data_IF_001726927400
#
_entry.id   IF_001726927400
#
_cell.length_a   1.000
_cell.length_b   1.000
_cell.length_c   1.000
_cell.angle_alpha   90.00
_cell.angle_beta   90.00
_cell.angle_gamma   90.00
#
_symmetry.space_group_name_H-M   'P 1'
#
loop_
_entity.id
_entity.type
_entity.pdbx_description
1 polymer ?
#
# COMPACT_ATOMS: atom_id res chain seq x y z
N UNK A 1 1.68 8.16 25.65
CA UNK A 1 2.45 8.88 24.33
C UNK A 1 2.75 8.34 22.95
N UNK A 2 1.83 8.40 22.19
CA UNK A 2 2.12 7.34 20.77
C UNK A 2 2.62 8.60 19.62
N UNK A 3 4.00 8.25 19.57
CA UNK A 3 4.65 9.28 19.06
C UNK A 3 4.80 8.54 17.77
N UNK A 4 3.23 9.48 16.77
CA UNK A 4 3.32 8.51 15.47
C UNK A 4 4.09 9.08 14.49
N UNK A 5 5.26 8.46 14.76
CA UNK A 5 6.55 9.36 13.49
C UNK A 5 5.78 8.59 12.28
N UNK A 6 5.12 9.72 11.60
CA UNK A 6 5.02 9.32 9.41
C UNK A 6 6.19 9.39 9.56
N UNK A 7 7.47 7.48 8.94
CA UNK A 7 8.19 7.30 8.91
C UNK A 7 7.82 7.38 7.12
N UNK A 8 8.70 8.72 6.57
CA UNK A 8 8.49 8.84 4.75
C UNK A 8 8.72 7.45 4.68
N UNK A 9 7.91 7.41 3.32
CA UNK A 9 7.85 6.71 2.22
C UNK A 9 9.23 6.34 1.76
N UNK A 10 9.88 5.20 1.47
CA UNK A 10 10.89 4.67 0.87
C UNK A 10 10.27 5.66 -0.82
N UNK A 11 11.85 6.70 -1.20
CA UNK A 11 11.61 7.42 -2.40
C UNK A 11 12.51 6.61 -3.36
N UNK A 12 12.93 6.75 -4.85
CA UNK A 12 14.19 6.41 -5.15
C UNK A 12 15.57 6.28 -5.11
N UNK A 13 15.60 7.65 -4.33
CA UNK A 13 17.26 8.16 -3.90
C UNK A 13 17.42 7.62 -2.64
N UNK A 14 16.37 7.34 -1.81
CA UNK A 14 16.29 6.29 -0.23
C UNK A 14 16.97 5.36 -0.99
N UNK A 15 15.93 4.42 -1.72
CA UNK A 15 16.60 3.15 -2.30
C UNK A 15 18.29 3.27 -2.62
N UNK A 16 18.29 3.64 -3.63
CA UNK A 16 19.54 3.73 -4.14
C UNK A 16 20.99 4.06 -3.13
N UNK A 17 20.55 4.56 -1.91
CA UNK A 17 21.45 4.52 -0.91
C UNK A 17 21.48 3.44 -0.04
N UNK A 18 20.31 2.50 0.46
CA UNK A 18 20.11 1.69 0.64
C UNK A 18 20.53 0.46 -0.38
N UNK A 19 20.54 0.53 -1.72
CA UNK A 19 21.10 -0.54 -2.37
C UNK A 19 22.60 -0.81 -2.31
N UNK A 20 23.33 0.70 -1.69
CA UNK A 20 25.01 0.47 -2.00
C UNK A 20 25.07 0.09 -0.74
N UNK A 21 24.32 0.72 0.43
CA UNK A 21 24.69 0.09 1.84
C UNK A 21 24.44 -1.44 1.95
N UNK A 22 23.92 -2.07 1.01
CA UNK A 22 23.04 -3.49 1.76
C UNK A 22 24.10 -4.16 0.93
N UNK A 23 24.04 -4.14 -0.55
CA UNK A 23 24.40 -4.74 -1.75
C UNK A 23 25.75 -4.53 -2.52
N UNK A 24 26.00 -2.89 -2.24
CA UNK A 24 27.40 -2.59 -2.99
C UNK A 24 27.40 -2.13 -4.21
N UNK A 25 25.84 -1.83 -4.69
CA UNK A 25 25.49 -1.25 -6.03
C UNK A 25 25.16 -0.05 -5.98
N UNK A 26 25.53 0.73 -7.52
CA UNK A 26 25.00 1.67 -7.51
C UNK A 26 23.84 2.08 -9.04
N UNK A 27 24.18 0.63 -9.40
CA UNK A 27 23.41 0.89 -11.05
C UNK A 27 22.57 -1.01 -11.29
N UNK A 28 21.86 -0.94 -11.27
CA UNK A 28 21.47 -2.39 -12.10
C UNK A 28 20.24 -2.50 -12.74
N UNK A 29 19.88 -3.30 -13.83
CA UNK A 29 18.91 -3.66 -14.57
C UNK A 29 17.39 -3.27 -13.87
N UNK A 30 17.40 -3.92 -12.81
CA UNK A 30 15.83 -4.01 -12.28
C UNK A 30 15.62 -2.54 -11.34
N UNK A 31 16.67 -1.45 -11.21
CA UNK A 31 16.48 -0.22 -10.59
C UNK A 31 15.74 0.31 -11.25
N UNK A 32 15.05 0.39 -12.68
CA UNK A 32 14.03 1.30 -13.38
C UNK A 32 12.46 0.27 -12.90
N UNK A 33 12.53 -0.99 -13.16
CA UNK A 33 11.60 -1.61 -11.98
C UNK A 33 11.30 -1.11 -10.60
N UNK A 34 12.34 -0.92 -10.03
CA UNK A 34 11.95 -0.90 -8.55
C UNK A 34 11.87 1.05 -8.21
N UNK A 35 11.95 1.42 -8.79
CA UNK A 35 11.86 3.06 -9.21
C UNK A 35 10.31 2.97 -9.60
N UNK A 36 9.64 2.82 -10.54
CA UNK A 36 8.42 2.75 -11.33
C UNK A 36 7.29 2.34 -9.78
N UNK A 37 7.72 1.09 -9.00
CA UNK A 37 6.60 0.11 -8.27
C UNK A 37 7.02 1.13 -6.87
N UNK A 38 8.32 1.90 -7.02
CA UNK A 38 8.05 2.91 -5.19
C UNK A 38 7.38 3.96 -5.73
N UNK A 39 7.41 4.77 -6.72
CA UNK A 39 6.41 5.79 -6.69
C UNK A 39 4.35 5.28 -6.77
N UNK A 40 4.49 4.16 -7.02
CA UNK A 40 3.25 3.80 -6.97
C UNK A 40 2.68 3.16 -5.75
N UNK A 41 3.94 2.66 -5.00
CA UNK A 41 3.48 2.20 -3.64
C UNK A 41 3.74 2.83 -2.46
N UNK A 42 3.54 3.08 -1.27
CA UNK A 42 3.41 3.30 -0.06
C UNK A 42 4.19 2.49 0.85
N UNK A 43 5.76 1.99 0.65
CA UNK A 43 6.38 1.61 0.84
C UNK A 43 7.65 1.92 2.31
N UNK A 44 8.17 1.63 3.55
CA UNK A 44 8.86 2.39 3.97
C UNK A 44 10.47 1.81 4.01
N UNK A 45 11.40 3.01 4.07
CA UNK A 45 12.29 2.42 3.80
C UNK A 45 13.07 1.20 5.04
N UNK A 46 12.41 1.18 6.06
CA UNK A 46 12.78 -0.57 6.57
C UNK A 46 12.56 -1.66 6.11
N UNK A 47 11.07 -1.60 5.69
CA UNK A 47 10.68 -2.74 4.49
C UNK A 47 11.26 -3.05 3.16
N UNK A 48 11.64 -1.68 2.95
CA UNK A 48 13.13 -2.03 1.79
C UNK A 48 14.45 -2.06 2.32
N UNK A 49 15.14 -1.85 3.16
CA UNK A 49 15.75 -2.24 3.23
C UNK A 49 15.97 -4.06 4.26
N UNK A 50 15.05 -4.13 4.82
CA UNK A 50 14.79 -6.09 5.28
C UNK A 50 14.76 -6.79 3.98
N UNK A 51 13.97 -6.44 3.10
CA UNK A 51 14.30 -6.71 1.36
C UNK A 51 15.46 -6.86 0.90
N UNK A 52 16.59 -6.01 0.81
CA UNK A 52 17.89 -5.84 0.51
C UNK A 52 18.45 -6.83 1.81
N UNK A 53 18.55 -7.03 2.49
CA UNK A 53 19.60 -7.69 3.35
C UNK A 53 20.14 -9.08 3.30
N UNK A 54 20.98 -9.80 2.74
CA UNK A 54 21.41 -11.22 2.15
C UNK A 54 20.70 -11.71 3.16
N UNK A 55 20.10 -12.78 3.15
CA UNK A 55 19.65 -13.85 3.76
C UNK A 55 20.65 -15.08 3.98
N UNK A 56 21.25 -15.30 2.96
CA UNK A 56 22.40 -16.28 3.56
C UNK A 56 23.84 -15.50 2.29
N UNK A 57 24.45 -16.68 2.94
CA UNK A 57 26.35 -15.90 2.38
C UNK A 57 26.11 -16.07 0.82
N UNK A 58 26.48 -15.63 -0.20
CA UNK A 58 26.49 -15.68 -1.28
C UNK A 58 25.32 -14.94 -2.31
N UNK A 59 23.73 -14.58 -1.43
CA UNK A 59 23.06 -14.01 -1.91
C UNK A 59 23.43 -12.66 -2.85
N UNK A 60 23.39 -12.82 -4.51
CA UNK A 60 23.78 -11.56 -5.02
C UNK A 60 22.70 -10.84 -5.22
N UNK A 61 22.82 -9.74 -5.81
CA UNK A 61 22.07 -8.24 -5.88
C UNK A 61 20.40 -8.67 -6.76
N UNK A 62 20.73 -9.17 -7.62
CA UNK A 62 19.65 -10.23 -8.77
C UNK A 62 18.45 -10.68 -7.50
N UNK A 63 18.69 -11.38 -6.59
CA UNK A 63 18.11 -11.89 -5.60
C UNK A 63 17.20 -10.80 -4.70
N UNK A 64 18.10 -10.40 -4.04
CA UNK A 64 17.48 -9.50 -3.03
C UNK A 64 16.33 -8.12 -3.77
N UNK A 65 16.83 -7.49 -5.16
CA UNK A 65 15.88 -7.10 -5.54
C UNK A 65 14.78 -7.54 -6.08
N UNK A 66 14.96 -8.91 -6.70
CA UNK A 66 13.82 -9.60 -7.20
C UNK A 66 12.49 -10.02 -6.02
N UNK A 67 13.29 -10.48 -5.06
CA UNK A 67 12.64 -9.98 -3.37
C UNK A 67 12.22 -9.12 -3.20
N UNK A 68 12.78 -7.24 -3.22
CA UNK A 68 12.01 -6.75 -2.95
C UNK A 68 10.74 -6.03 -3.85
N UNK A 69 10.93 -6.43 -5.38
CA UNK A 69 9.85 -6.10 -6.19
C UNK A 69 8.46 -7.02 -6.24
N UNK A 70 8.73 -8.46 -5.71
CA UNK A 70 7.62 -8.99 -5.10
C UNK A 70 7.19 -8.59 -4.03
N UNK A 71 7.72 -8.15 -3.03
CA UNK A 71 7.54 -7.64 -1.69
C UNK A 71 6.28 -6.58 -2.16
N UNK A 72 6.95 -5.49 -3.15
CA UNK A 72 6.42 -4.20 -3.50
C UNK A 72 5.21 -4.90 -4.41
N UNK A 73 5.22 -5.10 -5.06
CA UNK A 73 3.88 -6.07 -5.87
C UNK A 73 2.61 -6.30 -5.32
N UNK A 74 2.97 -6.98 -3.92
CA UNK A 74 2.38 -7.62 -3.10
C UNK A 74 1.80 -6.82 -2.30
N UNK A 75 2.15 -5.76 -1.63
CA UNK A 75 1.58 -4.73 -0.99
C UNK A 75 0.87 -3.65 -1.54
N UNK A 76 1.15 -3.64 -2.58
CA UNK A 76 0.09 -3.18 -3.73
C UNK A 76 -0.49 -3.51 -3.90
N UNK A 77 -0.96 -5.16 -4.61
CA UNK A 77 -2.53 -5.90 -4.60
C UNK A 77 -3.29 -5.86 -3.35
N UNK A 78 -2.63 -5.82 -2.29
CA UNK A 78 -3.35 -5.92 -0.77
C UNK A 78 -3.86 -4.75 -0.39
N UNK A 79 -3.38 -3.45 -0.95
CA UNK A 79 -3.86 -2.33 -0.76
C UNK A 79 -4.92 -2.03 -1.54
N UNK A 80 -4.78 -2.44 -2.69
CA UNK A 80 -6.32 -1.61 -3.67
C UNK A 80 -7.22 -2.82 -3.37
N UNK A 81 -6.88 -4.52 -3.02
CA UNK A 81 -8.15 -5.00 -2.56
C UNK A 81 -8.65 -4.30 -1.15
N UNK A 82 -7.80 -4.28 -0.56
CA UNK A 82 -8.56 -3.70 0.47
C UNK A 82 -9.15 -2.26 0.27
N UNK A 83 -9.02 -1.18 -0.75
CA UNK A 83 -9.61 0.37 -1.03
C UNK A 83 -11.31 -0.71 -1.80
N UNK A 84 -10.64 -1.25 -2.19
CA UNK A 84 -12.27 -2.13 -3.38
C UNK A 84 -12.85 -2.71 -2.34
N UNK A 85 -12.79 -3.01 -1.34
CA UNK A 85 -13.57 -3.77 -0.14
C UNK A 85 -14.15 -2.83 1.20
N UNK A 86 -13.37 -1.90 1.15
CA UNK A 86 -14.04 -0.49 1.48
C UNK A 86 -15.03 0.39 0.94
N UNK A 87 -14.52 0.22 -0.42
CA UNK A 87 -15.38 1.22 -1.12
C UNK A 87 -16.81 0.57 -1.24
N UNK A 88 -17.11 -1.22 -1.50
CA UNK A 88 -18.12 -1.99 -1.24
C UNK A 88 -19.11 -1.17 -0.38
N UNK A 89 -18.65 -1.63 0.73
CA UNK A 89 -19.16 -1.90 2.47
C UNK A 89 -19.12 0.00 2.32
N UNK A 90 -19.18 1.02 2.01
CA UNK A 90 -19.40 2.13 2.21
C UNK A 90 -20.34 2.46 1.66
N UNK A 91 -20.26 2.07 -0.45
CA UNK A 91 -21.34 1.90 -1.26
C UNK A 91 -22.63 1.20 -0.35
N UNK A 92 -23.03 -0.38 0.05
CA UNK A 92 -23.87 -0.51 0.39
C UNK A 92 -24.02 -0.06 2.06
N UNK A 93 -23.38 0.49 2.90
CA UNK A 93 -24.16 1.10 4.27
C UNK A 93 -24.98 2.75 3.58
N UNK A 94 -24.62 3.15 2.85
CA UNK A 94 -24.47 4.64 2.33
C UNK A 94 -26.34 4.12 1.65
N UNK A 95 -26.26 3.01 1.04
CA UNK A 95 -27.90 2.96 0.07
C UNK A 95 -28.51 2.31 1.44
N UNK A 96 -28.27 1.50 2.26
CA UNK A 96 -29.18 1.07 3.62
C UNK A 96 -29.28 2.29 4.04
N UNK A 97 -28.63 3.30 4.79
CA UNK A 97 -29.14 4.41 5.06
C UNK A 97 -29.62 5.50 4.60
N UNK A 98 -30.05 5.36 3.47
CA UNK A 98 -30.83 6.09 1.71
C UNK A 98 -32.03 5.07 2.03
N UNK A 99 -32.37 4.10 1.89
CA UNK A 99 -33.46 3.36 2.17
C UNK A 99 -34.40 3.73 3.28
N UNK A 100 -33.96 3.32 4.75
CA UNK A 100 -33.75 3.91 5.95
C UNK A 100 -34.65 4.97 5.82
N UNK A 101 -34.06 6.34 5.43
CA UNK A 101 -34.61 7.22 5.24
C UNK A 101 -35.84 8.37 4.48
N UNK A 102 -36.10 7.17 3.41
CA UNK A 102 -36.87 6.95 2.52
C UNK A 102 -38.73 5.85 3.14
N UNK A 103 -37.97 5.23 3.72
CA UNK A 103 -38.83 4.54 5.01
C UNK A 103 -39.59 5.30 5.74
N UNK A 104 -38.75 6.04 6.39
CA UNK A 104 -39.15 7.07 7.60
C UNK A 104 -40.10 8.53 7.04
N UNK A 105 -39.80 8.69 5.88
CA UNK A 105 -40.14 9.87 5.14
C UNK A 105 -41.58 9.33 4.66
N UNK A 106 -41.59 7.86 4.19
CA UNK A 106 -42.84 7.65 4.15
C UNK A 106 -44.10 7.35 4.55
N UNK A 107 -43.56 7.25 5.80
CA UNK A 107 -44.28 6.27 6.87
C UNK A 107 -44.82 7.31 7.62
N UNK A 108 -43.66 9.21 7.90
CA UNK A 108 -44.57 10.67 8.09
C UNK A 108 -45.60 11.03 7.01
N UNK A 109 -45.20 10.92 5.83
CA UNK A 109 -46.35 11.41 4.98
C UNK A 109 -47.79 10.65 5.41
N UNK A 110 -47.77 8.82 5.44
CA UNK A 110 -48.84 8.55 5.60
C UNK A 110 -49.16 9.04 6.51
N UNK A 111 -49.11 9.02 7.87
CA UNK A 111 -49.49 9.45 9.17
C UNK A 111 -50.06 10.74 8.74
N UNK A 112 -49.50 11.64 7.88
CA UNK A 112 -50.27 13.23 7.54
C UNK A 112 -51.31 13.15 7.20
N UNK A 113 -51.99 12.14 6.32
CA UNK A 113 -52.90 11.86 5.29
C UNK A 113 -53.91 11.14 5.76
N UNK A 114 -53.80 10.72 6.95
CA UNK A 114 -55.23 10.21 7.91
C UNK A 114 -55.32 11.04 9.17
#
# INVERSE_FOLDING_TARGET
MDKHIELSYCKFDAFKVLAKNYLDIESHDLFAKVSQLLDETNITPADVAENLMTKAAGEGADICLERLIKAIEKANKDARLKAEEEAKLKAEEEEKVRARREEEKQKMISAMVR
#
